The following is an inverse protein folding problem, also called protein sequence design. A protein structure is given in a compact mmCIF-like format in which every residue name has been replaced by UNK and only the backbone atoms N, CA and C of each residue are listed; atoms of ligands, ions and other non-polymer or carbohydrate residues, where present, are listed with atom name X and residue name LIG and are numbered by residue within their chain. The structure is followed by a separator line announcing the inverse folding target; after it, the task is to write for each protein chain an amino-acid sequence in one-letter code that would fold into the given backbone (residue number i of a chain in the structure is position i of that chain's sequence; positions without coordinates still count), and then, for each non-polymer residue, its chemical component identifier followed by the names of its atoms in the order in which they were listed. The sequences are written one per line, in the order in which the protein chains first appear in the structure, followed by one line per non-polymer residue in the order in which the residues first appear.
data_IF_484950134592
#
_entry.id   IF_484950134592
#
_cell.length_a   1.000
_cell.length_b   1.000
_cell.length_c   1.000
_cell.angle_alpha   90.00
_cell.angle_beta   90.00
_cell.angle_gamma   90.00
#
_symmetry.space_group_name_H-M   'P 1'
#
loop_
_entity.id
_entity.type
_entity.pdbx_description
1 polymer ?
#
# COMPACT_ATOMS: atom_id res chain seq x y z
N UNK A 1 -7.74 2.09 2.63
CA UNK A 1 -7.79 0.84 1.88
C UNK A 1 -7.11 0.81 0.34
N UNK A 2 -7.19 2.05 -0.47
CA UNK A 2 -6.99 2.12 -1.55
C UNK A 2 -5.38 2.04 -1.65
N UNK A 3 -4.38 2.53 -0.94
CA UNK A 3 -3.48 2.18 -0.57
C UNK A 3 -2.84 0.41 -0.18
N UNK A 4 -3.40 -0.03 0.69
CA UNK A 4 -3.11 -1.24 0.82
C UNK A 4 -3.24 -2.29 -0.27
N UNK A 5 -4.07 -2.17 -1.13
CA UNK A 5 -4.55 -2.95 -2.63
C UNK A 5 -3.09 -2.48 -2.90
N UNK A 6 -2.58 -1.29 -3.42
CA UNK A 6 -1.81 -1.18 -4.23
C UNK A 6 -0.59 -2.20 -3.78
N UNK A 7 -0.16 -1.84 -2.60
CA UNK A 7 0.48 -2.68 -1.61
C UNK A 7 0.38 -4.60 -2.08
N UNK A 8 -0.64 -4.73 -1.96
CA UNK A 8 -0.89 -6.14 -2.36
C UNK A 8 -0.53 -6.54 -3.71
N UNK A 9 -1.21 -5.96 -4.64
CA UNK A 9 -0.87 -6.42 -5.97
C UNK A 9 0.76 -5.93 -6.16
N UNK A 10 1.27 -5.16 -6.08
CA UNK A 10 2.74 -5.34 -6.30
C UNK A 10 3.67 -6.24 -5.75
N UNK A 11 3.10 -6.39 -4.53
CA UNK A 11 3.45 -7.74 -4.07
C UNK A 11 3.43 -8.66 -4.35
N UNK A 12 2.29 -9.05 -4.51
CA UNK A 12 1.89 -10.71 -5.36
C UNK A 12 2.36 -10.95 -6.64
N UNK A 13 2.62 -9.94 -7.24
CA UNK A 13 3.58 -9.76 -8.44
C UNK A 13 4.74 -9.87 -8.64
N UNK A 14 5.51 -9.46 -7.65
CA UNK A 14 6.63 -9.48 -7.37
C UNK A 14 7.20 -10.61 -6.73
N UNK A 15 6.27 -11.12 -5.84
CA UNK A 15 6.27 -12.62 -5.06
C UNK A 15 6.71 -13.41 -6.73
N UNK A 16 5.22 -13.54 -7.05
CA UNK A 16 5.27 -14.50 -8.29
C UNK A 16 6.64 -14.23 -9.75
N UNK A 17 6.80 -12.73 -9.59
CA UNK A 17 8.04 -12.55 -10.63
C UNK A 17 9.45 -13.14 -10.10
N UNK A 18 9.62 -12.87 -8.74
CA UNK A 18 10.98 -13.21 -8.13
C UNK A 18 10.76 -14.84 -7.74
N UNK A 19 9.86 -15.51 -7.17
CA UNK A 19 10.46 -17.03 -7.75
C UNK A 19 10.56 -18.04 -9.21
N UNK A 20 10.33 -16.79 -10.29
CA UNK A 20 10.50 -17.44 -10.91
C UNK A 20 12.18 -16.73 -11.64
N UNK A 21 12.43 -15.68 -10.76
CA UNK A 21 14.30 -15.43 -11.13
C UNK A 21 14.53 -14.29 -9.88
N UNK A 22 15.32 -15.24 -9.18
CA UNK A 22 15.62 -14.54 -7.79
C UNK A 22 16.40 -13.29 -7.95
N UNK A 23 16.75 -13.33 -9.08
CA UNK A 23 18.40 -12.05 -9.39
C UNK A 23 17.40 -10.62 -9.46
N UNK A 24 16.52 -11.11 -9.67
CA UNK A 24 15.81 -9.46 -9.28
C UNK A 24 16.06 -8.59 -7.85
N UNK A 25 16.66 -7.81 -7.82
CA UNK A 25 17.21 -6.99 -6.23
C UNK A 25 15.96 -6.28 -5.75
N UNK A 26 16.07 -5.77 -4.72
CA UNK A 26 17.60 -6.20 -3.76
C UNK A 26 16.89 -7.45 -3.08
N UNK A 27 16.54 -8.67 -3.15
CA UNK A 27 15.91 -9.24 -2.36
C UNK A 27 17.22 -10.16 -1.91
N UNK A 28 17.82 -10.76 -3.29
CA UNK A 28 19.05 -11.76 -2.90
C UNK A 28 20.07 -11.03 -1.69
N UNK A 29 20.58 -9.96 -2.36
CA UNK A 29 21.25 -9.04 -1.51
C UNK A 29 20.98 -9.19 -0.43
N UNK A 30 19.76 -8.54 0.35
CA UNK A 30 19.11 -8.02 1.83
C UNK A 30 19.80 -10.20 2.44
N UNK A 31 19.02 -10.90 1.47
CA UNK A 31 18.81 -12.45 2.20
C UNK A 31 20.54 -12.95 2.68
N UNK A 32 21.44 -12.46 1.34
CA UNK A 32 23.05 -12.62 1.72
C UNK A 32 23.43 -11.60 3.04
N UNK A 33 23.21 -10.47 3.51
CA UNK A 33 23.58 -9.41 4.31
C UNK A 33 22.95 -10.07 5.80
N UNK A 34 21.79 -10.62 5.84
CA UNK A 34 20.51 -10.70 7.08
C UNK A 34 21.30 -12.16 7.46
N UNK A 35 21.05 -12.73 6.78
CA UNK A 35 21.37 -14.41 6.92
C UNK A 35 22.09 -14.95 5.87
N UNK A 36 23.54 -14.36 6.46
CA UNK A 36 25.02 -15.02 6.47
C UNK A 36 25.01 -16.15 6.69
N UNK A 37 25.68 -17.11 5.98
CA UNK A 37 25.92 -19.26 6.62
C UNK A 37 24.51 -19.64 6.40
N UNK A 38 23.54 -19.51 5.52
CA UNK A 38 22.33 -20.51 5.74
C UNK A 38 22.49 -20.50 4.52
N UNK A 39 23.09 -20.88 3.70
CA UNK A 39 23.49 -21.69 2.58
C UNK A 39 22.62 -23.43 2.69
N UNK A 40 23.07 -23.59 4.07
CA UNK A 40 22.98 -24.99 4.27
C UNK A 40 21.21 -25.44 4.12
N UNK A 41 20.00 -23.86 3.81
CA UNK A 41 19.45 -24.09 3.79
C UNK A 41 18.53 -24.83 2.30
N UNK A 42 19.55 -24.76 1.30
CA UNK A 42 19.55 -24.66 0.18
C UNK A 42 19.43 -26.21 -0.26
N UNK A 43 17.89 -26.74 -0.59
CA UNK A 43 17.46 -27.67 -0.99
C UNK A 43 15.92 -28.31 0.02
N UNK A 44 16.10 -27.60 0.81
CA UNK A 44 14.58 -27.49 1.18
C UNK A 44 13.56 -27.08 0.78
N UNK A 45 12.91 -28.11 0.17
CA UNK A 45 11.65 -27.34 -0.65
C UNK A 45 10.45 -27.30 -0.05
N UNK A 46 9.86 -26.18 -0.38
CA UNK A 46 8.54 -25.82 0.66
C UNK A 46 7.53 -25.39 -0.75
N UNK A 47 6.38 -26.71 -0.72
CA UNK A 47 5.63 -27.38 -1.91
C UNK A 47 6.58 -27.25 -3.29
N UNK A 48 7.11 -27.75 -3.32
CA UNK A 48 8.51 -28.15 -4.71
C UNK A 48 9.46 -26.87 -4.94
N UNK A 49 9.32 -25.55 -4.23
CA UNK A 49 10.23 -24.52 -4.02
C UNK A 49 11.01 -24.24 -3.29
N UNK A 50 12.50 -23.63 -3.44
CA UNK A 50 13.67 -23.91 -2.63
C UNK A 50 12.98 -22.85 -1.63
N UNK A 51 13.25 -22.82 -0.38
CA UNK A 51 12.79 -21.98 0.65
C UNK A 51 13.52 -20.87 0.58
N UNK A 52 14.72 -20.63 0.11
CA UNK A 52 15.72 -20.18 0.04
C UNK A 52 15.32 -18.96 -1.18
N UNK A 53 14.59 -19.09 -2.16
CA UNK A 53 14.14 -18.60 -3.30
C UNK A 53 12.85 -18.10 -2.84
N UNK A 54 11.99 -18.83 -1.40
CA UNK A 54 10.61 -18.31 -1.52
C UNK A 54 10.91 -17.32 -0.42
N UNK A 55 11.91 -17.08 0.33
CA UNK A 55 12.63 -15.78 1.25
C UNK A 55 13.16 -14.41 0.77
N UNK A 56 13.56 -14.68 -0.40
CA UNK A 56 14.43 -14.02 -1.40
C UNK A 56 13.00 -13.04 -2.01
N UNK A 57 12.00 -13.77 -2.77
CA UNK A 57 10.53 -13.49 -3.43
C UNK A 57 9.69 -12.52 -2.48
N UNK A 58 9.24 -12.90 -1.22
CA UNK A 58 9.35 -12.27 0.43
C UNK A 58 9.88 -11.28 0.06
N UNK A 59 11.15 -10.92 0.66
CA UNK A 59 11.80 -9.64 0.85
C UNK A 59 11.85 -8.78 -0.42
N UNK A 60 11.76 -8.90 -2.61
CA UNK A 60 11.60 -8.43 -3.06
C UNK A 60 9.85 -7.86 -3.00
N UNK A 61 9.02 -8.42 -2.72
CA UNK A 61 7.78 -8.47 -3.37
C UNK A 61 7.48 -7.13 -1.65
N UNK A 62 7.89 -7.32 -1.07
CA UNK A 62 7.25 -6.38 0.52
C UNK A 62 8.09 -4.95 0.22
N UNK A 63 9.86 -5.25 0.18
CA UNK A 63 10.55 -3.82 -0.19
C UNK A 63 10.00 -3.26 -1.50
N UNK A 64 9.29 -3.97 -2.79
CA UNK A 64 8.70 -3.18 -4.00
C UNK A 64 7.43 -2.74 -3.38
N UNK A 65 6.54 -3.23 -2.99
CA UNK A 65 5.14 -2.98 -2.32
C UNK A 65 5.27 -1.90 -1.30
N UNK A 66 6.12 -1.78 -0.64
CA UNK A 66 6.40 -1.12 0.43
C UNK A 66 6.43 0.62 -0.51
N UNK A 67 7.63 0.35 -1.25
CA UNK A 67 8.17 1.49 -2.41
C UNK A 67 6.66 2.43 -3.37
N UNK A 68 6.26 1.23 -3.22
CA UNK A 68 4.89 1.37 -4.58
C UNK A 68 4.18 2.24 -4.01
N UNK A 69 3.42 1.85 -2.36
CA UNK A 69 2.57 2.12 -1.43
C UNK A 69 2.79 3.51 -1.12
N UNK A 70 4.18 3.87 -0.73
CA UNK A 70 4.41 4.86 -0.52
C UNK A 70 4.73 6.29 -1.57
N UNK A 71 5.08 5.76 -2.95
CA UNK A 71 5.06 6.39 -3.94
C UNK A 71 3.52 7.21 -4.20
N UNK A 72 2.62 5.92 -3.98
CA UNK A 72 0.85 6.16 -4.09
C UNK A 72 0.10 7.06 -3.08
N UNK A 73 0.87 6.94 -2.20
CA UNK A 73 0.33 7.61 -0.86
C UNK A 73 0.61 9.05 -0.72
N UNK A 74 1.99 9.58 -1.43
CA UNK A 74 2.91 10.47 -1.39
C UNK A 74 1.97 10.81 -2.66
N UNK A 75 1.75 10.84 -3.62
CA UNK A 75 1.10 11.36 -4.58
C UNK A 75 -0.54 11.69 -4.42
N UNK A 76 -0.98 10.69 -3.69
CA UNK A 76 -2.50 10.77 -3.16
C UNK A 76 -2.52 12.24 -2.13
N UNK A 77 -1.56 12.38 -1.35
CA UNK A 77 -1.29 13.40 -0.42
C UNK A 77 -0.92 15.31 -1.45
N UNK A 78 -0.37 14.72 -2.54
CA UNK A 78 -0.01 15.97 -2.88
C UNK A 78 -0.78 16.15 -3.89
N UNK A 79 -1.87 15.79 -4.19
CA UNK A 79 -2.97 15.99 -5.04
C UNK A 79 -4.43 16.03 -4.29
N UNK A 80 -4.09 16.18 -2.81
CA UNK A 80 -5.73 15.82 -2.00
C UNK A 80 -5.71 17.89 -2.03
N UNK A 81 -7.10 17.84 -3.14
CA UNK A 81 -7.73 18.93 -3.92
C UNK A 81 -8.61 18.84 -2.30
N UNK A 82 -8.06 20.34 -1.54
CA UNK A 82 -8.88 21.04 -0.36
C UNK A 82 -10.17 20.37 -0.52
N UNK A 83 -10.89 19.61 0.67
CA UNK A 83 -12.42 19.26 0.17
C UNK A 83 -12.91 20.58 0.48
N UNK A 84 -13.51 21.46 -0.22
CA UNK A 84 -14.03 22.37 -0.36
C UNK A 84 -14.85 22.80 1.37
N UNK A 85 -14.80 23.29 2.35
CA UNK A 85 -15.33 23.93 3.31
C UNK A 85 -17.16 24.19 2.36
N UNK A 86 -17.83 22.86 2.71
CA UNK A 86 -18.95 23.14 2.66
C UNK A 86 -19.83 24.23 3.43
N UNK A 87 -19.83 25.53 2.73
CA UNK A 87 -20.92 26.41 3.54
C UNK A 87 -22.01 26.58 2.95
N UNK A 88 -22.33 25.77 4.49
CA UNK A 88 -23.87 25.34 4.45
C UNK A 88 -24.60 26.76 4.63
N UNK A 89 -25.52 27.01 3.65
CA UNK A 89 -26.09 28.89 3.93
C UNK A 89 -27.39 28.18 4.88
N UNK A 90 -27.15 28.54 6.31
CA UNK A 90 -28.97 28.24 7.67
C UNK A 90 -29.45 29.61 6.39
N UNK A 91 -30.49 29.64 6.37
CA UNK A 91 -31.56 30.53 6.13
C UNK A 91 -32.22 30.71 7.68
N UNK A 92 -31.90 31.23 8.13
CA UNK A 92 -33.00 31.93 9.44
C UNK A 92 -34.40 32.84 8.77
N UNK A 93 -35.44 32.10 9.11
CA UNK A 93 -36.83 32.41 8.70
C UNK A 93 -37.27 33.18 10.19
N UNK A 94 -37.00 34.88 9.94
CA UNK A 94 -37.60 35.50 11.00
C UNK A 94 -38.50 35.90 11.27
N UNK A 95 -39.31 35.00 11.90
CA UNK A 95 -40.73 35.04 12.39
C UNK A 95 -41.24 36.47 12.71
N UNK A 96 -40.58 37.16 12.94
CA UNK A 96 -40.86 38.54 13.48
C UNK A 96 -41.46 39.61 12.93
N UNK A 97 -41.83 38.86 11.51
CA UNK A 97 -42.78 39.97 10.87
C UNK A 97 -44.21 39.02 10.25
N UNK A 98 -44.90 38.63 11.24
CA UNK A 98 -46.21 37.91 10.91
C UNK A 98 -47.22 39.53 11.49
N UNK A 99 -48.14 40.31 10.51
CA UNK A 99 -48.66 41.19 11.29
C UNK A 99 -49.99 40.14 12.22
N UNK A 100 -50.33 40.97 13.51
CA UNK A 100 -51.03 40.66 14.59
C UNK A 100 -52.25 40.09 13.46
N UNK A 101 -53.02 39.08 14.14
CA UNK A 101 -54.57 38.51 13.63
C UNK A 101 -55.26 39.52 13.69
N UNK A 102 -56.12 39.41 12.51
CA UNK A 102 -57.11 40.62 12.48
C UNK A 102 -57.68 40.73 13.98
N UNK A 103 -58.40 41.49 14.46
CA UNK A 103 -59.75 41.32 15.72
C UNK A 103 -60.65 40.44 15.59
#
# INVERSE_FOLDING_TARGET
MKGALVFLIVFAILVIATLGNTDIPPGKAIYSAVLPGTEAAAGYLINGVDAITVIIAVFNGVIYGFVAWLIFSLVMLAFKKDKKQQTVNVYYNNEANYPPPPP
#
